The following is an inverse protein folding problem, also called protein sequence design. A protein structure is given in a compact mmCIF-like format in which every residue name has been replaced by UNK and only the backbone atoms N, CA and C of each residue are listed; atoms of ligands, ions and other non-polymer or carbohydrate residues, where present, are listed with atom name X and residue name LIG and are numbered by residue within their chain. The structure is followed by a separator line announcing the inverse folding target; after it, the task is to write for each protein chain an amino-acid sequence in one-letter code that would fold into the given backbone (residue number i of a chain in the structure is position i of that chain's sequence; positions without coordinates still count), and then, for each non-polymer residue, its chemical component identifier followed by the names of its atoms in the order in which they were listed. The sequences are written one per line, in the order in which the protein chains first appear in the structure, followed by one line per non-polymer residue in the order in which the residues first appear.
data_IF_059507450942
#
_entry.id   IF_059507450942
#
_cell.length_a   1.000
_cell.length_b   1.000
_cell.length_c   1.000
_cell.angle_alpha   90.00
_cell.angle_beta   90.00
_cell.angle_gamma   90.00
#
_symmetry.space_group_name_H-M   'P 1'
#
loop_
_entity.id
_entity.type
_entity.pdbx_description
1 polymer ?
#
# COMPACT_ATOMS: atom_id res chain seq x y z
N UNK A 1 0.25 21.01 -6.59
CA UNK A 1 -0.38 19.88 -5.73
C UNK A 1 -0.14 18.78 -7.06
N UNK A 2 0.50 17.50 -6.67
CA UNK A 2 0.53 16.31 -7.71
C UNK A 2 -0.78 15.47 -7.35
N UNK A 3 -1.32 14.91 -8.44
CA UNK A 3 -2.68 14.52 -7.85
C UNK A 3 -2.17 12.75 -7.40
N UNK A 4 -3.22 12.18 -6.54
CA UNK A 4 -3.28 10.81 -6.49
C UNK A 4 -2.83 10.02 -7.24
N UNK A 5 -3.62 9.85 -8.68
CA UNK A 5 -2.80 9.12 -9.66
C UNK A 5 -1.27 9.32 -10.51
N UNK A 6 -0.98 10.62 -10.25
CA UNK A 6 0.40 10.95 -10.13
C UNK A 6 1.66 10.31 -9.56
N UNK A 7 1.30 10.92 -8.08
CA UNK A 7 1.98 9.56 -6.93
C UNK A 7 1.98 8.34 -7.19
N UNK A 8 0.85 7.76 -8.31
CA UNK A 8 0.76 5.98 -8.07
C UNK A 8 1.79 6.48 -9.28
N UNK A 9 1.71 7.06 -9.93
CA UNK A 9 2.38 6.39 -11.15
C UNK A 9 3.85 6.59 -11.09
N UNK A 10 4.18 7.92 -10.17
CA UNK A 10 6.12 7.87 -10.02
C UNK A 10 6.45 6.87 -9.20
N UNK A 11 5.63 5.98 -8.10
CA UNK A 11 6.00 4.97 -7.37
C UNK A 11 6.00 4.01 -8.08
N UNK A 12 5.25 3.65 -9.49
CA UNK A 12 5.46 2.28 -9.94
C UNK A 12 6.34 2.90 -11.40
N UNK A 13 6.84 4.20 -11.63
CA UNK A 13 8.24 4.16 -12.43
C UNK A 13 9.03 4.25 -11.76
N UNK A 14 9.36 4.38 -10.03
CA UNK A 14 10.37 4.33 -9.38
C UNK A 14 10.34 2.43 -9.10
N UNK A 15 9.65 1.96 -9.03
CA UNK A 15 9.94 0.50 -8.88
C UNK A 15 10.71 0.14 -10.24
N UNK A 16 9.50 0.30 -11.17
CA UNK A 16 10.49 -0.08 -12.55
C UNK A 16 11.81 -0.13 -13.13
N UNK A 17 12.12 0.94 -12.31
CA UNK A 17 13.46 1.58 -12.68
C UNK A 17 14.63 0.88 -11.46
N UNK A 18 14.05 0.30 -10.28
CA UNK A 18 15.17 -0.47 -9.23
C UNK A 18 15.10 -1.58 -9.99
N UNK A 19 16.36 -1.90 -9.56
CA UNK A 19 17.13 -3.64 -9.82
C UNK A 19 16.58 -4.24 -8.49
N UNK A 20 15.88 -5.42 -8.89
CA UNK A 20 15.87 -6.12 -7.60
C UNK A 20 16.52 -6.84 -7.20
N UNK A 21 17.25 -6.66 -5.89
CA UNK A 21 18.39 -7.37 -5.10
C UNK A 21 18.25 -7.20 -3.69
N UNK A 22 18.74 -7.77 -2.86
CA UNK A 22 19.30 -7.96 -1.35
C UNK A 22 19.23 -6.24 -1.27
N UNK A 23 19.92 -5.11 -1.30
CA UNK A 23 20.12 -3.74 -0.85
C UNK A 23 18.64 -3.13 -1.56
N UNK A 24 18.06 -3.67 -1.99
CA UNK A 24 16.79 -3.21 -2.97
C UNK A 24 15.54 -3.41 -2.21
N UNK A 25 15.23 -4.82 -1.89
CA UNK A 25 14.51 -5.41 -1.71
C UNK A 25 13.43 -4.86 -0.13
N UNK A 26 13.91 -4.09 0.40
CA UNK A 26 13.30 -3.30 1.76
C UNK A 26 12.76 -2.10 1.19
N UNK A 27 13.50 -1.16 0.03
CA UNK A 27 13.10 -0.54 -0.46
C UNK A 27 11.72 -0.56 -1.20
N UNK A 28 11.48 -1.70 -2.40
CA UNK A 28 10.39 -1.87 -2.80
C UNK A 28 9.37 -2.56 -1.88
N UNK A 29 9.79 -2.95 -0.95
CA UNK A 29 9.22 -3.37 0.08
C UNK A 29 8.05 -1.79 0.76
N UNK A 30 8.87 -0.98 1.12
CA UNK A 30 8.66 0.63 1.05
C UNK A 30 7.33 0.95 0.31
N UNK A 31 7.78 0.80 -0.99
CA UNK A 31 7.29 1.34 -2.33
C UNK A 31 6.20 0.63 -2.57
N UNK A 32 6.10 -0.84 -2.68
CA UNK A 32 4.27 -1.31 -2.53
C UNK A 32 3.79 -1.03 -1.29
N UNK A 33 3.91 -0.68 0.22
CA UNK A 33 3.26 -0.37 1.04
C UNK A 33 2.61 1.08 0.46
N UNK A 34 3.07 1.53 -0.26
CA UNK A 34 2.89 3.06 -0.11
C UNK A 34 1.69 2.75 -1.18
N UNK A 35 1.99 2.27 -2.66
CA UNK A 35 1.34 1.80 -3.77
C UNK A 35 -0.14 1.38 -2.89
N UNK A 36 0.06 0.08 -2.43
CA UNK A 36 -1.28 -0.27 -1.82
C UNK A 36 -1.74 0.77 -1.11
N UNK A 37 -1.23 1.65 -0.17
CA UNK A 37 -2.25 2.88 0.50
C UNK A 37 -2.74 3.66 -0.52
N UNK A 38 -2.59 4.14 -1.18
CA UNK A 38 -2.70 4.69 -2.49
C UNK A 38 -4.01 4.36 -3.13
N UNK A 39 -3.71 3.32 -3.73
CA UNK A 39 -4.45 2.41 -4.44
C UNK A 39 -5.89 2.67 -3.51
N UNK A 40 -6.10 2.22 -2.31
CA UNK A 40 -7.48 2.14 -1.42
C UNK A 40 -7.86 3.54 -1.58
N UNK A 41 -7.03 4.71 -1.25
CA UNK A 41 -7.40 5.71 -0.92
C UNK A 41 -8.11 6.35 -2.69
N UNK A 42 -7.38 5.84 -3.45
CA UNK A 42 -8.56 5.88 -4.73
C UNK A 42 -9.93 5.29 -5.00
N UNK A 43 -10.42 3.81 -4.32
CA UNK A 43 -11.40 3.33 -4.32
C UNK A 43 -12.26 3.49 -3.21
N UNK A 44 -11.44 3.85 -2.16
CA UNK A 44 -12.82 4.26 -0.77
C UNK A 44 -13.13 5.50 -0.94
N UNK A 45 -14.10 5.93 -0.51
CA UNK A 45 -14.85 7.51 -0.50
C UNK A 45 -14.42 7.89 0.82
N UNK A 46 -14.12 8.65 0.88
CA UNK A 46 -13.08 9.58 2.22
C UNK A 46 -14.49 9.37 3.26
N UNK A 47 -15.00 7.94 4.12
CA UNK A 47 -16.55 7.52 4.90
C UNK A 47 -16.01 6.04 5.60
N UNK A 48 -14.99 5.10 4.64
CA UNK A 48 -15.14 3.76 5.68
C UNK A 48 -13.65 3.78 6.32
N UNK A 49 -13.57 4.15 7.91
CA UNK A 49 -12.84 3.51 8.84
C UNK A 49 -13.06 1.63 8.30
N UNK A 50 -11.63 1.45 7.99
CA UNK A 50 -11.71 -0.01 7.60
C UNK A 50 -10.12 -0.34 7.62
N UNK A 51 -9.61 -0.90 8.83
CA UNK A 51 -8.16 -1.78 8.22
C UNK A 51 -6.83 -1.13 8.47
N UNK A 52 -6.31 -0.49 9.19
CA UNK A 52 -5.05 -0.50 9.36
C UNK A 52 -4.41 -2.09 10.20
N UNK A 53 -3.32 -2.91 9.67
CA UNK A 53 -2.31 -3.83 10.30
C UNK A 53 -2.58 -4.23 11.60
N UNK A 54 -3.36 -4.65 12.41
CA UNK A 54 -2.70 -5.08 13.73
C UNK A 54 -3.93 -5.03 14.82
N UNK A 55 -4.63 -5.62 14.41
CA UNK A 55 -5.91 -6.28 15.84
C UNK A 55 -6.70 -7.86 15.48
N UNK A 56 -5.92 -8.51 16.25
CA UNK A 56 -6.62 -9.98 16.08
C UNK A 56 -8.53 -9.83 16.71
N UNK A 57 -8.95 -9.57 14.96
CA UNK A 57 -10.33 -9.71 15.41
C UNK A 57 -10.81 -11.21 15.44
N UNK A 58 -11.00 -11.83 16.75
CA UNK A 58 -12.34 -12.97 16.64
C UNK A 58 -12.36 -13.78 15.67
N UNK A 59 -11.45 -15.36 15.50
CA UNK A 59 -11.87 -16.62 16.02
C UNK A 59 -13.73 -16.59 16.49
N UNK A 60 -14.20 -17.04 15.92
CA UNK A 60 -15.58 -17.47 16.42
C UNK A 60 -15.29 -18.69 16.87
N UNK A 61 -15.31 -18.57 18.36
CA UNK A 61 -15.20 -20.14 18.99
C UNK A 61 -16.75 -20.76 19.10
N UNK A 62 -16.36 -21.68 17.83
CA UNK A 62 -17.43 -22.80 17.90
C UNK A 62 -17.55 -23.65 18.93
N UNK A 63 -19.20 -23.53 19.59
CA UNK A 63 -19.46 -24.41 20.95
C UNK A 63 -19.00 -25.90 20.70
#
# INVERSE_FOLDING_TARGET
NMSLLAKIAEIENEMARTQKNKATAHHLGLLKARLAKLRRELITPKGGSGGGPGEASGSPRYH
#
